data_IF_853385610279
#
_entry.id   IF_853385610279
#
_cell.length_a   1.000
_cell.length_b   1.000
_cell.length_c   1.000
_cell.angle_alpha   90.00
_cell.angle_beta   90.00
_cell.angle_gamma   90.00
#
_symmetry.space_group_name_H-M   'P 1'
#
loop_
_entity.id
_entity.type
_entity.pdbx_description
1 polymer ?
#
# COMPACT_ATOMS: atom_id res chain seq x y z
N UNK A 1 5.12 0.11 -25.66
CA UNK A 1 6.36 0.14 -25.53
C UNK A 1 5.82 0.72 -23.89
N UNK A 2 6.45 0.34 -22.72
CA UNK A 2 6.05 -0.20 -21.47
C UNK A 2 6.07 1.62 -21.01
N UNK A 3 4.83 2.11 -20.04
CA UNK A 3 4.80 3.23 -20.00
C UNK A 3 3.94 3.38 -18.74
N UNK A 4 4.29 4.54 -17.72
CA UNK A 4 3.66 4.70 -16.67
C UNK A 4 3.55 6.43 -16.79
N UNK A 5 2.04 6.83 -16.49
CA UNK A 5 1.48 8.05 -16.57
C UNK A 5 0.86 9.14 -15.37
N UNK A 6 2.03 9.46 -14.53
CA UNK A 6 0.87 9.98 -13.20
C UNK A 6 -0.53 10.88 -13.84
N UNK A 7 -1.75 10.08 -13.22
CA UNK A 7 -2.93 11.56 -13.57
C UNK A 7 -2.90 12.45 -12.35
N UNK A 8 -3.00 12.21 -11.30
CA UNK A 8 -3.67 12.85 -10.29
C UNK A 8 -2.56 12.33 -8.89
N UNK A 9 -2.16 13.25 -8.20
CA UNK A 9 -1.13 13.39 -7.25
C UNK A 9 -1.25 13.97 -5.87
N UNK A 10 -1.62 13.78 -4.77
CA UNK A 10 -1.03 14.53 -3.44
C UNK A 10 -1.07 13.95 -2.15
N UNK A 11 -0.87 14.08 -1.20
CA UNK A 11 -0.10 13.53 -0.25
C UNK A 11 -0.69 12.31 0.47
N UNK A 12 -1.78 11.79 -0.15
CA UNK A 12 -2.29 10.57 0.29
C UNK A 12 -2.92 9.58 -0.88
N UNK A 13 -2.63 10.32 -1.82
CA UNK A 13 -3.42 9.62 -3.14
C UNK A 13 -2.26 9.37 -4.15
N UNK A 14 -2.39 8.60 -5.09
CA UNK A 14 -1.22 8.79 -6.37
C UNK A 14 -2.59 7.61 -7.32
N UNK A 15 -2.76 8.40 -8.37
CA UNK A 15 -3.45 7.72 -9.75
C UNK A 15 -2.53 7.86 -10.94
N UNK A 16 -2.25 6.24 -11.04
CA UNK A 16 -1.43 6.05 -12.36
C UNK A 16 -2.10 5.45 -13.65
N UNK A 17 -1.79 5.97 -14.83
CA UNK A 17 -2.25 5.25 -15.99
C UNK A 17 -0.92 4.22 -16.39
N UNK A 18 -1.34 2.71 -16.45
CA UNK A 18 -0.61 2.06 -16.83
C UNK A 18 -0.50 1.31 -17.67
N UNK A 19 0.26 1.15 -19.15
CA UNK A 19 0.33 1.10 -20.19
C UNK A 19 1.41 -0.32 -20.78
N UNK A 20 1.49 -0.75 -21.44
CA UNK A 20 2.17 -1.90 -22.39
C UNK A 20 2.57 -3.35 -21.06
N UNK A 21 2.23 -2.82 -20.16
CA UNK A 21 2.92 -4.17 -19.06
C UNK A 21 1.43 -5.60 -18.96
N UNK A 22 2.41 -6.52 -19.08
CA UNK A 22 1.37 -7.87 -18.31
C UNK A 22 0.47 -7.21 -17.38
N UNK A 23 -1.03 -8.11 -17.58
CA UNK A 23 -2.06 -7.79 -16.47
C UNK A 23 -1.41 -8.43 -15.15
N UNK A 24 -0.84 -9.49 -15.48
CA UNK A 24 0.02 -10.56 -13.68
C UNK A 24 0.95 -9.35 -13.29
N UNK A 25 1.66 -8.59 -13.63
CA UNK A 25 2.76 -8.45 -13.64
C UNK A 25 1.67 -6.98 -12.48
N UNK A 26 1.12 -6.02 -13.49
CA UNK A 26 0.22 -5.19 -13.08
C UNK A 26 -0.47 -5.24 -11.43
N UNK A 27 -1.77 -6.75 -11.50
CA UNK A 27 -1.68 -7.61 -10.24
C UNK A 27 -1.08 -7.68 -9.51
N UNK A 28 0.12 -8.58 -9.81
CA UNK A 28 1.58 -8.63 -8.51
C UNK A 28 1.92 -7.38 -7.59
N UNK A 29 1.94 -6.28 -8.45
CA UNK A 29 2.14 -5.29 -7.75
C UNK A 29 0.98 -4.88 -7.02
N UNK A 30 -0.18 -4.38 -7.49
CA UNK A 30 -1.35 -4.39 -6.59
C UNK A 30 -1.50 -5.14 -5.32
N UNK A 31 -1.06 -6.50 -5.15
CA UNK A 31 -1.18 -6.89 -4.34
C UNK A 31 0.38 -6.94 -3.07
N UNK A 32 1.53 -6.90 -3.60
CA UNK A 32 2.66 -6.64 -2.96
C UNK A 32 2.21 -5.23 -2.32
N UNK A 33 1.92 -4.24 -2.38
CA UNK A 33 1.67 -2.96 -2.57
C UNK A 33 0.65 -2.93 -0.84
N UNK A 34 -0.05 -4.22 -0.98
CA UNK A 34 -1.18 -4.44 0.02
C UNK A 34 -0.78 -5.10 1.49
N UNK A 35 0.21 -5.56 0.71
CA UNK A 35 0.37 -6.86 1.72
C UNK A 35 2.05 -7.45 1.98
N UNK A 36 2.80 -6.67 1.42
CA UNK A 36 4.19 -7.56 1.58
C UNK A 36 5.37 -5.81 2.34
N UNK A 37 4.50 -4.53 1.74
CA UNK A 37 5.25 -3.39 2.67
C UNK A 37 5.46 -3.62 3.97
N UNK A 38 6.49 -3.56 4.50
CA UNK A 38 6.04 -3.48 5.61
C UNK A 38 6.04 -2.49 6.50
N UNK A 39 5.09 -2.34 7.56
CA UNK A 39 4.98 -0.77 8.23
C UNK A 39 5.08 -1.19 9.84
N UNK A 40 5.49 -0.67 10.58
CA UNK A 40 5.44 -0.53 11.98
C UNK A 40 4.63 -0.12 12.72
N UNK A 41 3.76 -1.47 13.21
CA UNK A 41 2.45 -1.56 14.10
C UNK A 41 2.74 -1.28 15.86
N UNK A 42 1.82 -1.17 16.44
CA UNK A 42 2.21 -2.04 17.83
C UNK A 42 1.55 -3.32 17.53
N UNK A 43 3.15 -4.32 18.05
CA UNK A 43 2.83 -5.88 18.28
C UNK A 43 2.20 -6.57 19.73
N UNK A 44 2.50 -5.81 20.76
CA UNK A 44 2.34 -6.63 21.75
C UNK A 44 2.11 -5.38 22.42
N UNK A 45 0.87 -5.25 23.70
CA UNK A 45 0.66 -4.26 24.84
C UNK A 45 0.97 -5.06 26.11
N UNK A 46 1.39 -5.32 27.22
CA UNK A 46 1.59 -5.02 28.55
C UNK A 46 0.73 -4.37 29.29
N UNK A 47 -0.87 -4.36 29.48
CA UNK A 47 -1.50 -3.52 30.70
C UNK A 47 -1.03 -4.09 31.67
N UNK A 48 -0.36 -3.37 33.03
CA UNK A 48 -0.08 -3.14 33.99
C UNK A 48 -1.72 -2.67 34.67
N UNK A 49 -2.29 -2.29 34.81
CA UNK A 49 -3.28 -1.63 35.33
C UNK A 49 -4.52 -1.20 34.29
N UNK A 50 -5.65 -1.38 33.94
CA UNK A 50 -6.62 -0.73 33.10
C UNK A 50 -7.84 -0.16 34.23
N UNK A 51 -8.64 0.59 34.28
CA UNK A 51 -9.64 2.01 35.10
C UNK A 51 -10.36 1.96 34.06
N UNK A 52 -10.31 2.13 32.65
CA UNK A 52 -11.13 2.45 31.72
C UNK A 52 -12.58 1.97 32.19
N UNK A 53 -13.56 2.71 32.11
CA UNK A 53 -15.19 2.61 32.17
C UNK A 53 -15.66 2.34 31.24
#
# INVERSE_FOLDING_TARGET
MAEIKIIEENEHFLKLEISGFPKEIVNALRRTMIAEVPTLAIDEVLFTENTSS
#
